data_IF_218242175550
#
_entry.id   IF_218242175550
#
_cell.length_a   1.000
_cell.length_b   1.000
_cell.length_c   1.000
_cell.angle_alpha   90.00
_cell.angle_beta   90.00
_cell.angle_gamma   90.00
#
_symmetry.space_group_name_H-M   'P 1'
#
loop_
_entity.id
_entity.type
_entity.pdbx_description
1 polymer ?
#
# COMPACT_ATOMS: atom_id res chain seq x y z
N UNK A 1 -11.71 3.43 9.71
CA UNK A 1 -10.62 1.98 9.50
C UNK A 1 -10.10 1.71 9.94
N UNK A 2 -10.73 -0.06 10.57
CA UNK A 2 -9.93 -0.48 11.76
C UNK A 2 -8.61 -1.55 11.36
N UNK A 3 -7.75 -1.03 11.69
CA UNK A 3 -6.25 -2.13 11.21
C UNK A 3 -6.71 -3.52 12.33
N UNK A 4 -6.59 -4.84 11.84
CA UNK A 4 -7.22 -5.67 12.38
C UNK A 4 -5.32 -6.41 12.88
N UNK A 5 -4.44 -6.39 11.94
CA UNK A 5 -3.06 -7.13 12.79
C UNK A 5 -2.22 -6.43 11.73
N UNK A 6 -1.01 -5.91 12.49
CA UNK A 6 0.53 -6.09 11.97
C UNK A 6 0.97 -7.24 11.37
N UNK A 7 1.20 -7.01 10.48
CA UNK A 7 1.71 -8.31 9.64
C UNK A 7 3.29 -8.32 9.22
N UNK A 8 4.10 -7.11 9.02
CA UNK A 8 5.15 -6.72 8.58
C UNK A 8 5.15 -5.21 8.65
N UNK A 9 6.85 -5.09 9.21
CA UNK A 9 7.49 -3.82 9.42
C UNK A 9 8.19 -3.72 8.54
N UNK A 10 8.76 -2.46 7.60
CA UNK A 10 9.75 -2.40 6.81
C UNK A 10 10.34 -1.14 7.38
N UNK A 11 11.05 -0.97 6.31
CA UNK A 11 12.15 0.40 6.70
C UNK A 11 11.42 1.66 6.08
N UNK A 12 10.33 1.80 5.60
CA UNK A 12 9.59 2.87 4.98
C UNK A 12 7.66 3.00 5.42
N UNK A 13 7.25 1.32 5.62
CA UNK A 13 5.89 1.48 5.70
C UNK A 13 5.69 0.33 6.59
N UNK A 14 4.79 0.24 7.35
CA UNK A 14 3.92 -0.91 8.08
C UNK A 14 3.11 -1.70 7.15
N UNK A 15 2.79 -3.01 7.40
CA UNK A 15 1.74 -3.56 6.90
C UNK A 15 0.76 -4.04 7.60
N UNK A 16 -0.36 -3.53 7.06
CA UNK A 16 -1.17 -4.64 8.12
C UNK A 16 -2.34 -5.19 7.57
N UNK A 17 -2.81 -6.31 8.02
CA UNK A 17 -3.81 -6.83 7.55
C UNK A 17 -5.30 -6.25 7.64
N UNK A 18 -6.43 -6.26 6.87
CA UNK A 18 -7.62 -5.59 7.07
C UNK A 18 -8.57 -6.41 5.92
N UNK A 19 -9.21 -7.32 6.66
CA UNK A 19 -10.13 -8.35 5.99
C UNK A 19 -9.42 -9.38 5.15
N UNK A 20 -9.64 -9.43 3.69
CA UNK A 20 -8.69 -10.10 2.78
C UNK A 20 -7.63 -9.26 2.07
N UNK A 21 -7.30 -7.83 2.49
CA UNK A 21 -6.24 -6.69 2.09
C UNK A 21 -5.01 -6.67 2.79
N UNK A 22 -4.46 -5.80 2.23
CA UNK A 22 -3.37 -5.54 3.16
C UNK A 22 -3.48 -4.10 2.67
N UNK A 23 -2.90 -3.41 3.81
CA UNK A 23 -2.83 -1.92 4.11
C UNK A 23 -1.31 -1.27 4.32
N UNK A 24 -0.66 -0.91 3.68
CA UNK A 24 0.52 -0.69 3.65
C UNK A 24 0.19 1.59 3.72
N UNK A 25 0.77 1.54 5.47
CA UNK A 25 0.60 2.80 6.48
C UNK A 25 2.56 3.36 6.38
N UNK A 26 2.56 4.40 5.15
CA UNK A 26 4.07 4.82 5.25
C UNK A 26 4.16 5.52 6.26
N UNK A 27 5.57 5.19 6.75
CA UNK A 27 6.34 6.54 8.18
C UNK A 27 5.75 7.66 7.65
N UNK A 28 5.84 8.24 9.20
CA UNK A 28 5.70 9.79 9.08
C UNK A 28 6.93 10.18 8.50
N UNK A 29 7.93 10.36 7.74
CA UNK A 29 9.38 10.59 7.20
C UNK A 29 9.71 10.37 5.99
N UNK A 30 8.03 9.23 5.52
CA UNK A 30 8.11 9.17 3.87
C UNK A 30 8.13 10.12 3.86
N UNK A 31 8.33 10.44 1.84
CA UNK A 31 8.25 11.75 1.42
C UNK A 31 6.78 11.55 0.80
N UNK A 32 6.19 12.84 1.32
CA UNK A 32 4.86 13.35 0.81
C UNK A 32 4.46 12.81 -0.70
N UNK A 33 3.26 12.30 -1.60
CA UNK A 33 3.09 11.86 -2.50
C UNK A 33 3.47 10.07 -2.31
N UNK A 34 4.48 9.61 -1.83
CA UNK A 34 4.88 8.56 -1.88
C UNK A 34 4.41 7.16 -1.70
N UNK A 35 2.77 7.28 -1.33
CA UNK A 35 1.61 6.54 -1.42
C UNK A 35 1.25 6.33 -3.07
N UNK A 36 1.09 7.70 -3.24
CA UNK A 36 0.55 7.98 -5.03
C UNK A 36 1.18 7.47 -5.47
N UNK A 37 2.51 8.01 -6.07
CA UNK A 37 3.55 7.34 -6.58
C UNK A 37 3.33 5.99 -6.76
N UNK A 38 3.66 5.03 -5.35
CA UNK A 38 3.68 3.61 -5.31
C UNK A 38 2.21 3.07 -6.06
N UNK A 39 1.31 3.78 -5.40
CA UNK A 39 -0.42 2.93 -5.98
C UNK A 39 -0.12 3.35 -7.96
N UNK A 40 0.16 4.41 -7.86
CA UNK A 40 -0.02 5.00 -9.68
C UNK A 40 1.09 3.85 -10.75
N UNK A 41 2.04 3.83 -10.34
CA UNK A 41 3.17 2.35 -10.54
C UNK A 41 2.52 0.85 -10.80
N UNK A 42 1.99 0.84 -9.22
CA UNK A 42 0.94 -0.68 -9.38
C UNK A 42 0.00 -0.68 -9.98
N UNK A 43 -0.82 0.26 -10.53
CA UNK A 43 -1.86 0.41 -11.12
C UNK A 43 -1.62 -0.12 -12.99
N UNK A 44 -0.56 0.98 -12.45
CA UNK A 44 -0.15 0.75 -14.31
C UNK A 44 0.42 -0.71 -14.77
N UNK A 45 1.16 -1.36 -13.58
CA UNK A 45 1.92 -3.05 -14.05
C UNK A 45 0.85 -3.90 -14.00
N UNK A 46 -0.68 -3.51 -13.31
CA UNK A 46 -1.63 -4.36 -12.77
C UNK A 46 -2.80 -4.22 -14.30
N UNK A 47 -2.60 -2.90 -15.04
CA UNK A 47 -3.43 -2.60 -16.79
C UNK A 47 -2.24 -3.32 -17.29
N UNK A 48 -0.96 -3.74 -17.19
CA UNK A 48 -0.12 -4.35 -18.45
C UNK A 48 -0.26 -5.85 -18.12
N UNK A 49 -1.07 -6.39 -17.21
CA UNK A 49 -1.46 -7.94 -16.75
C UNK A 49 -0.27 -8.38 -16.13
N UNK A 50 0.74 -7.54 -15.40
CA UNK A 50 1.44 -8.13 -14.46
C UNK A 50 1.11 -8.56 -12.85
N UNK A 51 1.53 -9.98 -12.68
CA UNK A 51 0.93 -11.00 -11.18
C UNK A 51 1.09 -9.36 -10.35
N UNK A 52 0.94 -8.10 -10.25
CA UNK A 52 0.99 -7.40 -8.58
C UNK A 52 -0.54 -7.23 -7.80
N UNK A 53 -0.07 -6.94 -6.74
CA UNK A 53 -1.22 -6.51 -6.39
C UNK A 53 -2.39 -5.48 -6.69
N UNK A 54 -3.36 -5.79 -7.06
CA UNK A 54 -4.39 -5.15 -7.25
C UNK A 54 -4.87 -3.42 -5.74
N UNK A 55 -4.60 -1.89 -6.78
CA UNK A 55 -4.91 -0.93 -5.80
C UNK A 55 -6.58 -0.72 -5.64
N UNK A 56 -6.41 -0.66 -4.37
CA UNK A 56 -8.22 -0.51 -4.02
C UNK A 56 -8.58 1.11 -3.90
N UNK A 57 -7.59 1.81 -2.91
CA UNK A 57 -7.80 2.76 -2.78
C UNK A 57 -6.61 3.34 -2.08
N UNK A 58 -5.73 4.91 -2.17
CA UNK A 58 -5.23 5.41 -1.29
C UNK A 58 -5.58 7.14 -0.93
N UNK A 59 -5.65 6.71 0.33
CA UNK A 59 -5.94 8.47 1.60
C UNK A 59 -4.42 8.76 1.91
N UNK A 60 -4.02 9.97 2.10
CA UNK A 60 -3.50 10.67 2.72
C UNK A 60 -3.65 10.66 4.22
#
# INVERSE_FOLDING_TARGET
MELHKLIAEGNTAKLYQWEDKAVKLFHKDASEGEAHYEAAKQEYAYNCGLAVPKVYDVTL
#
